data_IF_625208870534
#
_entry.id   IF_625208870534
#
_cell.length_a   1.000
_cell.length_b   1.000
_cell.length_c   1.000
_cell.angle_alpha   90.00
_cell.angle_beta   90.00
_cell.angle_gamma   90.00
#
_symmetry.space_group_name_H-M   'P 1'
#
loop_
_entity.id
_entity.type
_entity.pdbx_description
1 polymer ?
#
# COMPACT_ATOMS: atom_id res chain seq x y z
N UNK A 1 14.58 5.55 -8.16
CA UNK A 1 13.90 4.30 -8.55
C UNK A 1 14.09 3.19 -7.25
N UNK A 2 14.75 3.48 -6.05
CA UNK A 2 14.37 2.69 -5.11
C UNK A 2 13.04 2.70 -4.39
N UNK A 3 12.03 4.30 -3.94
CA UNK A 3 11.77 4.35 -3.04
C UNK A 3 10.01 3.83 -3.77
N UNK A 4 10.02 4.13 -5.33
CA UNK A 4 8.83 3.75 -5.93
C UNK A 4 8.72 2.31 -5.76
N UNK A 5 9.68 1.63 -6.69
CA UNK A 5 10.10 -0.26 -6.39
C UNK A 5 9.79 -0.94 -5.08
N UNK A 6 10.09 0.06 -4.17
CA UNK A 6 10.08 -0.63 -2.41
C UNK A 6 8.02 -0.26 -2.07
N UNK A 7 7.66 0.92 -2.66
CA UNK A 7 6.18 1.10 -2.85
C UNK A 7 5.17 0.20 -3.12
N UNK A 8 5.97 0.08 -4.63
CA UNK A 8 4.99 -0.93 -5.44
C UNK A 8 4.81 -2.26 -5.45
N UNK A 9 5.92 -2.90 -4.65
CA UNK A 9 6.30 -4.46 -3.87
C UNK A 9 5.73 -3.86 -3.16
N UNK A 10 5.19 -3.34 -2.27
CA UNK A 10 4.48 -3.41 -0.82
C UNK A 10 3.19 -3.13 -0.81
N UNK A 11 3.13 -2.57 -1.91
CA UNK A 11 1.59 -2.42 -2.53
C UNK A 11 0.74 -3.62 -3.28
N UNK A 12 1.98 -4.40 -3.98
CA UNK A 12 1.77 -5.11 -4.99
C UNK A 12 1.19 -6.45 -4.30
N UNK A 13 2.22 -6.82 -3.21
CA UNK A 13 2.18 -7.56 -2.28
C UNK A 13 0.63 -7.54 -1.09
N UNK A 14 0.95 -6.56 -0.83
CA UNK A 14 -0.68 -6.59 -0.40
C UNK A 14 -1.79 -6.67 -0.61
N UNK A 15 -2.07 -6.24 -2.12
CA UNK A 15 -3.17 -6.76 -2.72
C UNK A 15 -3.11 -7.93 -3.13
N UNK A 16 -1.96 -8.45 -3.78
CA UNK A 16 -2.11 -10.48 -3.70
C UNK A 16 -2.56 -10.85 -2.09
N UNK A 17 -1.90 -10.66 -1.19
CA UNK A 17 -2.54 -11.11 0.44
C UNK A 17 -3.94 -10.65 0.39
N UNK A 18 -4.62 -10.21 -0.02
CA UNK A 18 -5.82 -9.78 -0.30
C UNK A 18 -6.43 -10.29 -1.11
N UNK A 19 -6.40 -10.55 -2.51
CA UNK A 19 -6.62 -11.72 -3.51
C UNK A 19 -6.67 -12.90 -2.88
N UNK A 20 -5.51 -13.35 -2.49
CA UNK A 20 -4.98 -14.77 -1.91
C UNK A 20 -5.90 -15.08 -0.61
N UNK A 21 -6.45 -14.04 0.31
CA UNK A 21 -7.35 -14.44 1.06
C UNK A 21 -8.82 -14.57 1.25
N UNK A 22 -9.02 -13.76 0.00
CA UNK A 22 -10.60 -13.80 -0.65
C UNK A 22 -10.56 -15.42 -1.52
N UNK A 23 -9.16 -15.44 -2.12
CA UNK A 23 -9.65 -17.04 -2.71
C UNK A 23 -9.64 -17.54 -1.37
N UNK A 24 -8.79 -18.09 -0.58
CA UNK A 24 -9.05 -19.12 0.12
C UNK A 24 -10.07 -18.97 0.91
N UNK A 25 -10.91 -17.86 1.02
CA UNK A 25 -12.55 -17.31 1.95
C UNK A 25 -13.13 -18.40 0.89
N UNK A 26 -13.41 -18.08 -0.19
CA UNK A 26 -14.16 -18.55 -1.35
C UNK A 26 -14.34 -19.93 -0.83
N UNK A 27 -12.67 -21.07 -1.80
CA UNK A 27 -12.32 -22.11 -2.00
C UNK A 27 -12.98 -23.02 -0.48
N UNK A 28 -13.14 -22.57 0.47
CA UNK A 28 -12.99 -22.75 1.86
C UNK A 28 -14.29 -23.03 1.81
N UNK A 29 -15.28 -21.94 1.47
CA UNK A 29 -17.22 -22.05 1.68
C UNK A 29 -17.22 -23.25 0.81
N UNK A 30 -16.86 -23.18 -0.03
CA UNK A 30 -16.99 -23.90 -1.28
C UNK A 30 -16.73 -25.24 -1.21
N UNK A 31 -15.94 -25.70 0.13
CA UNK A 31 -15.86 -26.94 0.45
C UNK A 31 -16.23 -27.49 1.38
N UNK A 32 -17.01 -26.62 2.16
CA UNK A 32 -18.39 -26.83 3.24
C UNK A 32 -19.56 -27.25 2.33
N UNK A 33 -19.90 -26.17 1.38
CA UNK A 33 -20.88 -26.85 1.14
C UNK A 33 -21.17 -28.22 0.29
N UNK A 34 -20.46 -28.60 -0.59
CA UNK A 34 -20.52 -29.87 -1.20
C UNK A 34 -21.11 -31.11 -0.66
N UNK A 35 -19.79 -31.40 0.04
CA UNK A 35 -20.27 -32.80 0.96
C UNK A 35 -20.77 -33.45 1.90
N UNK A 36 -21.80 -32.10 2.31
CA UNK A 36 -22.86 -32.41 3.59
C UNK A 36 -24.26 -32.29 2.56
N UNK A 37 -24.58 -31.18 1.86
CA UNK A 37 -25.70 -31.24 1.69
C UNK A 37 -26.32 -32.67 0.29
N UNK A 38 -24.98 -33.36 0.13
CA UNK A 38 -25.52 -34.50 -0.92
C UNK A 38 -25.59 -35.79 0.18
N UNK A 39 -24.49 -36.11 0.86
CA UNK A 39 -24.80 -36.60 1.95
C UNK A 39 -25.85 -36.69 3.11
N UNK A 40 -26.10 -35.74 3.31
CA UNK A 40 -27.46 -35.69 4.23
C UNK A 40 -28.63 -35.96 3.37
N UNK A 41 -28.84 -35.12 2.07
CA UNK A 41 -29.71 -35.60 0.82
C UNK A 41 -30.47 -37.21 0.98
N UNK A 42 -29.10 -38.06 0.80
CA UNK A 42 -28.88 -39.21 0.30
C UNK A 42 -29.54 -40.15 1.95
N UNK A 43 -29.02 -39.71 2.47
CA UNK A 43 -29.24 -40.71 4.13
C UNK A 43 -30.71 -39.80 4.63
N UNK A 44 -31.39 -38.30 4.07
CA UNK A 44 -32.21 -38.49 4.95
C UNK A 44 -33.62 -39.22 4.24
N UNK A 45 -33.03 -39.65 2.91
CA UNK A 45 -34.07 -40.65 1.63
C UNK A 45 -34.09 -42.08 2.04
N UNK A 46 -32.40 -42.12 2.71
CA UNK A 46 -32.83 -43.76 3.56
C UNK A 46 -33.45 -43.96 4.94
N UNK A 47 -33.56 -42.74 5.63
CA UNK A 47 -34.40 -42.82 6.93
C UNK A 47 -35.53 -42.93 6.64
N UNK A 48 -35.89 -41.82 5.55
CA UNK A 48 -37.45 -42.20 5.15
C UNK A 48 -37.57 -43.35 4.43
N UNK A 49 -37.43 -43.82 3.83
CA UNK A 49 -37.36 -45.17 3.22
C UNK A 49 -37.63 -46.21 4.45
N UNK A 50 -36.57 -46.33 5.73
CA UNK A 50 -37.03 -47.21 6.69
C UNK A 50 -37.84 -46.86 7.16
N UNK A 51 -38.65 -45.71 7.85
CA UNK A 51 -39.78 -44.92 8.27
C UNK A 51 -41.02 -45.41 7.19
N UNK A 52 -41.11 -45.03 6.00
CA UNK A 52 -42.33 -45.93 4.95
C UNK A 52 -42.41 -47.52 5.27
N UNK A 53 -41.46 -48.00 5.09
CA UNK A 53 -41.02 -49.69 5.37
C UNK A 53 -41.47 -50.13 6.62
N UNK A 54 -41.24 -49.43 7.52
CA UNK A 54 -41.91 -49.60 9.12
C UNK A 54 -43.26 -49.39 9.45
N UNK A 55 -43.86 -48.09 8.80
CA UNK A 55 -44.92 -48.01 8.79
C UNK A 55 -45.77 -48.99 7.95
N UNK A 56 -45.68 -49.38 6.61
CA UNK A 56 -46.64 -50.02 5.94
C UNK A 56 -46.51 -51.73 6.44
N UNK A 57 -45.33 -51.95 7.36
CA UNK A 57 -45.75 -53.22 8.30
C UNK A 57 -46.23 -53.50 9.37
N UNK A 58 -46.44 -52.54 9.57
CA UNK A 58 -47.29 -51.75 11.20
C UNK A 58 -49.16 -52.71 10.97
N UNK A 59 -49.35 -51.86 9.66
CA UNK A 59 -50.76 -51.61 9.07
C UNK A 59 -50.97 -53.24 8.27
N UNK A 60 -52.47 -53.51 8.63
CA UNK A 60 -52.98 -54.42 8.06
C UNK A 60 -52.32 -55.09 6.45
N UNK A 61 -52.27 -55.80 5.95
CA UNK A 61 -51.07 -55.97 4.54
C UNK A 61 -51.96 -56.02 3.15
N UNK A 62 -52.02 -54.59 2.65
CA UNK A 62 -52.76 -54.69 1.12
C UNK A 62 -51.68 -54.29 -0.01
N UNK A 63 -52.65 -55.46 -1.21
CA UNK A 63 -51.73 -55.02 -2.02
C UNK A 63 -50.71 -53.67 -2.33
N UNK A 64 -51.18 -52.22 -1.91
CA UNK A 64 -50.81 -50.85 -2.04
C UNK A 64 -49.70 -50.75 -1.12
N UNK A 65 -49.82 -51.46 0.39
CA UNK A 65 -49.10 -50.98 1.26
C UNK A 65 -47.84 -52.52 0.84
N UNK A 66 -48.16 -53.00 0.14
CA UNK A 66 -46.89 -53.95 -0.54
C UNK A 66 -46.13 -53.16 -1.69
N UNK A 67 -46.65 -52.70 -2.61
CA UNK A 67 -46.31 -51.83 -3.64
C UNK A 67 -45.40 -50.72 -2.81
N UNK A 68 -45.87 -49.85 -1.98
CA UNK A 68 -45.12 -49.22 -1.24
C UNK A 68 -43.86 -49.23 -0.51
N UNK A 69 -43.87 -50.26 -0.25
CA UNK A 69 -42.65 -51.28 0.49
C UNK A 69 -41.75 -51.33 -0.55
N UNK A 70 -41.70 -52.29 -1.32
CA UNK A 70 -41.30 -52.61 -2.37
C UNK A 70 -40.48 -51.43 -3.04
N UNK A 71 -41.35 -50.05 -3.26
CA UNK A 71 -40.56 -49.30 -3.78
C UNK A 71 -39.56 -48.51 -3.10
N UNK A 72 -39.83 -48.19 -1.06
CA UNK A 72 -39.44 -47.67 -0.46
C UNK A 72 -38.02 -48.77 0.18
N UNK A 73 -37.69 -49.98 -0.86
CA UNK A 73 -37.14 -50.58 -0.38
C UNK A 73 -35.95 -50.62 -1.23
N UNK A 74 -36.62 -50.61 -2.83
CA UNK A 74 -35.43 -50.07 -4.16
C UNK A 74 -34.86 -48.99 -3.78
N UNK A 75 -35.78 -47.36 -3.13
CA UNK A 75 -34.84 -46.56 -2.46
C UNK A 75 -33.95 -46.53 -2.07
N UNK A 76 -33.91 -47.68 -0.91
CA UNK A 76 -32.81 -47.66 0.18
C UNK A 76 -31.39 -48.62 -0.29
N UNK A 77 -32.00 -49.30 -1.56
CA UNK A 77 -31.11 -50.53 -2.39
C UNK A 77 -30.75 -49.51 -3.10
N UNK A 78 -30.68 -48.18 -4.24
CA UNK A 78 -30.43 -47.56 -4.42
C UNK A 78 -29.00 -46.36 -4.01
N UNK A 79 -29.31 -46.43 -2.45
CA UNK A 79 -28.46 -45.48 -1.72
C UNK A 79 -27.62 -46.10 -0.53
N UNK A 80 -27.23 -46.67 -1.15
CA UNK A 80 -25.72 -47.46 0.10
C UNK A 80 -24.89 -46.92 -0.35
N UNK A 81 -24.99 -46.75 1.24
CA UNK A 81 -23.18 -45.99 1.94
C UNK A 81 -22.69 -46.90 2.27
N UNK A 82 -22.78 -47.63 3.50
CA UNK A 82 -21.72 -48.78 3.84
C UNK A 82 -21.96 -50.09 3.42
N UNK A 83 -20.88 -50.74 3.53
CA UNK A 83 -20.88 -52.65 3.45
C UNK A 83 -21.97 -52.57 4.38
N UNK A 84 -22.13 -52.25 5.50
CA UNK A 84 -23.09 -53.08 6.59
C UNK A 84 -24.12 -52.89 6.24
N UNK A 85 -24.98 -51.79 5.60
CA UNK A 85 -25.90 -51.63 5.44
C UNK A 85 -26.49 -52.37 4.31
N UNK A 86 -25.61 -53.27 3.74
CA UNK A 86 -25.90 -54.23 2.44
C UNK A 86 -26.69 -55.13 2.97
N UNK A 87 -25.96 -55.86 4.06
CA UNK A 87 -26.42 -57.01 4.66
C UNK A 87 -27.48 -56.90 5.60
N UNK A 88 -27.98 -55.82 6.05
CA UNK A 88 -29.39 -55.53 6.57
C UNK A 88 -30.25 -55.41 5.07
N UNK A 89 -30.41 -54.86 4.30
CA UNK A 89 -30.99 -54.93 3.11
C UNK A 89 -31.17 -56.10 2.75
N UNK A 90 -30.31 -57.29 2.36
CA UNK A 90 -29.84 -58.39 2.14
C UNK A 90 -31.20 -59.03 2.91
N UNK A 91 -31.31 -58.85 4.42
CA UNK A 91 -31.65 -59.52 5.23
C UNK A 91 -33.67 -59.10 4.95
N UNK A 92 -33.49 -57.53 4.52
CA UNK A 92 -34.74 -57.19 4.72
C UNK A 92 -35.63 -57.56 2.95
N UNK A 93 -34.42 -57.73 2.27
CA UNK A 93 -35.61 -58.25 1.01
C UNK A 93 -35.48 -59.71 1.09
N UNK A 94 -35.32 -60.39 1.70
CA UNK A 94 -35.00 -62.29 1.80
C UNK A 94 -36.53 -62.15 2.46
N UNK A 95 -36.90 -61.55 3.68
CA UNK A 95 -38.04 -61.50 4.84
C UNK A 95 -39.32 -61.13 4.81
N UNK A 96 -39.25 -60.27 3.97
CA UNK A 96 -40.39 -58.76 3.91
C UNK A 96 -41.64 -59.68 3.43
N UNK A 97 -41.63 -60.26 2.23
CA UNK A 97 -43.06 -60.66 2.11
C UNK A 97 -43.17 -61.91 2.39
N UNK A 98 -42.82 -62.71 3.49
CA UNK A 98 -43.36 -64.12 4.29
C UNK A 98 -44.27 -62.74 5.72
N UNK A 99 -43.01 -62.21 6.49
CA UNK A 99 -43.55 -61.04 7.20
C UNK A 99 -44.92 -60.61 6.83
N UNK A 100 -45.01 -60.16 5.58
CA UNK A 100 -46.64 -59.01 4.95
C UNK A 100 -47.43 -60.66 5.27
N UNK A 101 -46.89 -61.96 4.90
CA UNK A 101 -48.13 -62.68 4.58
C UNK A 101 -48.32 -63.82 6.07
N UNK A 102 -48.11 -62.67 6.96
CA UNK A 102 -48.05 -63.51 8.66
C UNK A 102 -46.95 -64.32 9.23
N UNK A 103 -45.84 -64.30 8.99
CA UNK A 103 -44.90 -65.52 9.58
C UNK A 103 -44.48 -64.49 10.49
N UNK A 104 -44.70 -64.78 11.87
CA UNK A 104 -43.99 -64.05 12.82
C UNK A 104 -42.28 -63.98 12.73
N UNK A 105 -41.91 -64.75 12.45
CA UNK A 105 -40.56 -65.50 12.49
C UNK A 105 -40.02 -64.39 11.36
N UNK A 106 -40.50 -64.04 10.31
CA UNK A 106 -39.67 -63.45 9.07
C UNK A 106 -40.10 -62.29 9.79
N UNK A 107 -41.23 -61.74 10.17
CA UNK A 107 -42.36 -59.92 10.55
C UNK A 107 -41.04 -59.75 11.54
N UNK A 108 -40.38 -60.13 12.56
CA UNK A 108 -39.70 -60.11 13.54
C UNK A 108 -38.28 -59.50 12.80
N UNK A 109 -37.79 -60.32 12.07
CA UNK A 109 -36.09 -60.42 11.22
C UNK A 109 -36.54 -59.44 10.48
N UNK A 110 -37.57 -59.09 9.57
CA UNK A 110 -37.58 -57.44 8.97
C UNK A 110 -37.69 -56.56 9.87
N UNK A 111 -38.35 -56.95 10.91
CA UNK A 111 -38.68 -55.27 11.95
C UNK A 111 -37.13 -54.81 12.14
N UNK A 112 -36.41 -55.67 12.86
CA UNK A 112 -35.24 -55.83 13.58
C UNK A 112 -34.00 -55.22 12.29
N UNK A 113 -34.09 -55.71 10.84
CA UNK A 113 -33.10 -55.11 10.43
C UNK A 113 -33.24 -54.05 10.09
N UNK A 114 -34.46 -53.63 9.57
CA UNK A 114 -35.27 -52.26 9.46
C UNK A 114 -34.40 -50.97 10.98
N UNK A 115 -34.57 -51.64 11.54
CA UNK A 115 -34.15 -50.75 13.26
C UNK A 115 -33.06 -50.87 12.78
N UNK A 116 -31.92 -51.72 12.94
CA UNK A 116 -30.72 -51.76 12.63
C UNK A 116 -30.25 -50.93 11.37
N UNK A 117 -30.68 -50.60 10.45
CA UNK A 117 -30.41 -49.94 9.06
C UNK A 117 -30.73 -48.72 9.69
N UNK A 118 -31.38 -48.33 10.12
CA UNK A 118 -31.95 -46.71 10.70
C UNK A 118 -31.17 -46.28 11.26
N UNK A 119 -30.53 -47.17 12.42
CA UNK A 119 -29.14 -46.86 13.41
C UNK A 119 -27.93 -46.46 12.72
N UNK A 120 -27.65 -47.53 11.54
CA UNK A 120 -26.58 -47.32 10.85
C UNK A 120 -26.45 -46.18 10.16
N UNK A 121 -27.63 -45.55 9.51
CA UNK A 121 -28.10 -44.60 8.81
C UNK A 121 -27.82 -43.04 10.03
N UNK A 122 -28.49 -43.68 10.91
CA UNK A 122 -27.72 -42.31 12.28
C UNK A 122 -26.97 -42.00 12.39
N UNK A 123 -26.20 -43.18 12.74
CA UNK A 123 -24.48 -43.13 12.97
C UNK A 123 -23.63 -42.10 12.36
N UNK A 124 -23.72 -42.80 10.44
CA UNK A 124 -23.10 -42.33 9.52
C UNK A 124 -22.96 -41.01 9.37
N UNK A 125 -25.23 -40.51 9.76
CA UNK A 125 -24.73 -39.01 9.68
C UNK A 125 -24.32 -38.22 10.55
N UNK A 126 -24.53 -38.71 12.08
CA UNK A 126 -23.62 -38.02 12.92
C UNK A 126 -22.27 -38.02 12.81
N UNK A 127 -21.63 -39.06 12.21
CA UNK A 127 -19.94 -38.36 11.68
C UNK A 127 -20.06 -37.24 11.12
N UNK A 128 -20.55 -37.73 9.69
CA UNK A 128 -20.65 -36.64 8.75
C UNK A 128 -20.70 -35.17 9.30
N UNK A 129 -21.64 -34.82 10.31
CA UNK A 129 -22.15 -33.86 11.09
C UNK A 129 -20.74 -33.08 11.42
N UNK A 130 -20.32 -34.22 12.34
CA UNK A 130 -18.85 -34.08 12.86
C UNK A 130 -17.92 -33.27 12.17
N UNK A 131 -17.53 -34.10 10.90
CA UNK A 131 -16.84 -33.86 10.29
C UNK A 131 -16.58 -32.76 9.56
N UNK A 132 -17.74 -32.89 9.34
CA UNK A 132 -18.76 -31.07 8.71
C UNK A 132 -18.13 -29.82 9.73
N UNK A 133 -18.26 -30.31 10.89
CA UNK A 133 -18.52 -28.89 12.21
C UNK A 133 -16.84 -28.91 12.27
N UNK A 134 -15.76 -30.25 12.07
CA UNK A 134 -14.50 -29.74 12.34
C UNK A 134 -14.01 -28.77 11.16
N UNK A 135 -14.13 -29.40 10.10
CA UNK A 135 -13.68 -28.61 8.85
C UNK A 135 -13.97 -27.12 8.74
N UNK A 136 -14.93 -26.79 8.99
CA UNK A 136 -16.04 -25.34 9.52
C UNK A 136 -15.07 -25.01 10.39
N UNK A 137 -15.04 -25.69 11.54
CA UNK A 137 -14.05 -24.91 12.31
C UNK A 137 -12.79 -24.51 12.32
N UNK A 138 -12.22 -24.90 11.97
CA UNK A 138 -10.29 -25.35 11.33
C UNK A 138 -10.12 -24.01 10.35
N UNK A 139 -11.54 -23.84 9.23
CA UNK A 139 -11.54 -22.95 8.14
C UNK A 139 -11.93 -21.26 8.89
N UNK A 140 -12.55 -21.47 9.36
CA UNK A 140 -12.74 -20.07 10.53
C UNK A 140 -11.44 -19.91 10.92
N UNK A 141 -10.90 -20.39 12.02
CA UNK A 141 -9.39 -19.86 12.30
C UNK A 141 -8.50 -19.64 11.12
N UNK A 142 -8.61 -20.27 10.06
CA UNK A 142 -7.54 -19.96 9.48
C UNK A 142 -8.02 -18.80 8.35
N UNK A 143 -8.80 -18.52 8.01
CA UNK A 143 -9.72 -17.16 7.68
C UNK A 143 -9.10 -16.14 8.35
N UNK A 144 -9.28 -16.05 9.70
CA UNK A 144 -9.46 -15.10 10.81
C UNK A 144 -7.80 -14.96 11.09
N UNK A 145 -6.78 -16.22 10.96
CA UNK A 145 -5.61 -15.90 10.59
C UNK A 145 -5.06 -14.96 9.87
N UNK A 146 -5.41 -15.23 8.90
CA UNK A 146 -5.31 -14.71 7.36
C UNK A 146 -5.87 -12.60 7.23
N UNK A 147 -7.03 -12.71 7.54
CA UNK A 147 -7.33 -11.17 7.82
C UNK A 147 -6.34 -10.60 8.40
N UNK A 148 -5.81 -11.17 9.99
CA UNK A 148 -5.51 -10.71 10.70
C UNK A 148 -3.76 -10.27 10.10
N UNK A 149 -3.35 -10.92 9.75
CA UNK A 149 -1.96 -11.27 8.86
C UNK A 149 -2.20 -9.99 7.61
N UNK A 150 -3.45 -9.58 7.31
CA UNK A 150 -3.42 -9.02 6.03
C UNK A 150 -3.88 -7.42 6.72
N UNK A 151 -4.28 -6.95 7.77
CA UNK A 151 -4.24 -6.03 8.58
C UNK A 151 -3.07 -5.90 9.10
N UNK A 152 -2.13 -6.63 9.51
CA UNK A 152 -1.00 -6.11 9.94
C UNK A 152 -0.23 -5.58 8.65
N UNK A 153 -0.16 -6.33 7.72
CA UNK A 153 0.86 -5.68 6.45
C UNK A 153 -0.07 -4.72 5.61
N UNK A 154 -1.19 -4.28 5.96
CA UNK A 154 -1.90 -3.53 6.03
C UNK A 154 -1.49 -1.81 6.55
N UNK A 155 -1.30 -2.36 8.08
CA UNK A 155 -0.67 -1.16 8.83
C UNK A 155 0.39 -0.95 8.77
N UNK A 156 1.28 -1.85 8.81
CA UNK A 156 2.73 -1.48 7.95
C UNK A 156 3.27 -0.95 6.97
N UNK A 157 2.09 -0.96 5.55
CA UNK A 157 2.23 -0.40 4.78
C UNK A 157 1.72 0.83 4.79
N UNK A 158 0.94 1.60 5.21
CA UNK A 158 0.31 3.07 5.65
C UNK A 158 1.47 3.74 6.42
N UNK A 159 2.05 3.26 7.21
CA UNK A 159 3.29 3.87 8.21
C UNK A 159 4.39 3.79 7.49
N UNK A 160 4.98 2.73 6.44
CA UNK A 160 5.85 3.20 5.53
C UNK A 160 5.64 4.38 5.06
N UNK A 161 4.73 4.67 4.25
CA UNK A 161 3.83 5.59 3.09
C UNK A 161 3.59 6.48 4.05
N UNK A 162 3.32 6.59 5.35
CA UNK A 162 3.31 7.82 5.81
C UNK A 162 4.77 8.72 5.90
N UNK A 163 5.71 7.75 7.08
CA UNK A 163 7.03 8.26 6.53
C UNK A 163 7.88 8.76 5.72
N UNK A 164 7.89 7.54 4.68
CA UNK A 164 8.71 7.60 3.39
C UNK A 164 8.22 8.87 2.53
N UNK A 165 6.52 8.91 2.88
CA UNK A 165 6.59 10.12 1.26
C UNK A 165 5.56 11.07 2.06
N UNK A 166 4.82 11.17 2.65
CA UNK A 166 3.35 12.29 3.64
C UNK A 166 4.56 13.15 3.86
N UNK A 167 5.01 12.74 5.20
CA UNK A 167 6.02 13.46 6.03
C UNK A 167 6.96 14.06 5.24
N UNK A 168 7.93 13.70 4.36
CA UNK A 168 9.22 14.55 3.46
C UNK A 168 8.69 15.31 2.68
N UNK A 169 7.43 15.24 2.30
CA UNK A 169 6.51 16.24 1.04
C UNK A 169 5.89 17.50 2.18
N UNK A 170 5.51 17.06 3.03
CA UNK A 170 4.79 17.88 4.03
C UNK A 170 6.02 18.79 4.10
N UNK A 171 7.37 18.30 4.77
CA UNK A 171 8.32 19.43 4.64
C UNK A 171 8.67 20.03 3.39
N UNK A 172 9.15 19.59 2.32
CA UNK A 172 9.10 20.34 1.25
C UNK A 172 8.21 21.63 1.01
N UNK A 173 6.79 20.83 1.13
CA UNK A 173 5.78 22.28 1.06
C UNK A 173 5.56 23.34 2.10
N UNK A 174 6.16 22.67 3.32
CA UNK A 174 6.17 23.49 4.49
C UNK A 174 7.61 24.81 4.08
N UNK A 175 8.70 23.95 3.57
CA UNK A 175 10.32 24.67 3.58
C UNK A 175 9.55 25.47 2.22
N UNK A 176 8.91 25.27 1.07
CA UNK A 176 8.73 26.17 0.05
C UNK A 176 7.66 27.32 0.64
N UNK A 177 6.86 26.70 0.58
CA UNK A 177 5.84 28.20 1.65
C UNK A 177 6.69 29.59 3.08
N UNK A 178 7.52 28.49 3.75
CA UNK A 178 8.34 29.26 4.62
C UNK A 178 9.27 30.52 3.76
N UNK A 179 9.42 29.73 2.69
CA UNK A 179 10.68 30.31 1.82
C UNK A 179 9.90 31.92 0.68
N UNK A 180 8.68 31.22 0.27
CA UNK A 180 7.78 32.37 0.04
C UNK A 180 7.46 33.56 0.63
N UNK A 181 7.41 33.63 2.21
CA UNK A 181 6.82 34.28 3.57
C UNK A 181 8.07 35.09 3.63
N UNK A 182 9.24 35.02 3.28
CA UNK A 182 10.35 35.93 3.41
C UNK A 182 10.94 35.08 4.40
N UNK A 183 11.27 33.65 4.68
CA UNK A 183 12.04 32.83 5.52
C UNK A 183 13.28 32.53 4.80
N UNK A 184 14.38 33.02 4.93
CA UNK A 184 15.37 32.70 3.52
C UNK A 184 16.53 31.71 4.32
N UNK A 185 16.49 31.38 5.81
CA UNK A 185 17.02 30.54 6.37
C UNK A 185 16.19 28.87 6.70
N UNK A 186 15.13 28.41 6.39
CA UNK A 186 14.65 27.67 6.67
C UNK A 186 15.31 26.51 5.19
N UNK A 187 15.62 24.87 5.77
CA UNK A 187 16.04 24.46 4.63
C UNK A 187 15.39 23.02 4.91
N UNK A 188 15.28 22.39 4.39
CA UNK A 188 14.93 20.60 3.99
C UNK A 188 15.75 19.82 4.87
N UNK A 189 15.89 19.10 5.79
CA UNK A 189 16.44 18.03 6.45
C UNK A 189 15.74 16.79 6.27
N UNK A 190 15.90 15.66 5.18
CA UNK A 190 15.70 14.57 5.13
C UNK A 190 16.67 13.68 5.38
N UNK A 191 16.19 12.16 5.71
CA UNK A 191 16.75 11.03 5.63
C UNK A 191 17.66 11.41 3.96
N UNK A 192 18.83 10.60 4.47
CA UNK A 192 19.38 10.24 3.27
C UNK A 192 19.42 8.48 2.87
N UNK A 193 18.87 8.69 1.42
CA UNK A 193 18.50 7.35 1.02
C UNK A 193 17.21 6.85 0.11
N UNK A 194 15.94 8.38 0.03
CA UNK A 194 15.20 7.87 -0.13
C UNK A 194 15.27 9.17 -2.03
N UNK A 195 14.42 8.72 -2.96
CA UNK A 195 14.63 9.79 -4.12
C UNK A 195 14.43 11.26 -4.22
N UNK A 196 12.88 11.38 -2.53
CA UNK A 196 12.61 12.59 -2.68
C UNK A 196 13.82 14.11 -1.80
N UNK A 197 15.08 13.17 -1.62
CA UNK A 197 15.87 13.60 -0.74
C UNK A 197 16.67 14.29 -2.38
N UNK A 198 16.83 13.93 -3.07
CA UNK A 198 17.50 14.66 -4.37
C UNK A 198 16.54 16.22 -4.62
N UNK A 199 15.58 15.86 -4.24
CA UNK A 199 14.48 16.95 -4.54
C UNK A 199 14.37 17.93 -3.86
N UNK A 200 14.76 17.83 -2.11
CA UNK A 200 15.11 18.61 -1.42
C UNK A 200 16.59 19.05 -1.16
N UNK A 201 17.21 18.30 -1.76
CA UNK A 201 18.79 19.13 -1.97
C UNK A 201 18.78 20.03 -3.22
N UNK A 202 18.04 19.66 -4.53
CA UNK A 202 17.72 20.84 -5.52
C UNK A 202 17.24 22.55 -4.58
N UNK A 203 15.51 22.24 -4.11
CA UNK A 203 15.18 22.98 -3.37
C UNK A 203 15.90 23.92 -2.46
N UNK A 204 17.02 22.96 -1.79
CA UNK A 204 18.17 23.82 -1.11
C UNK A 204 19.08 24.85 -1.60
N UNK A 205 19.63 24.34 -2.59
CA UNK A 205 20.49 24.83 -3.73
C UNK A 205 19.87 26.01 -4.02
N UNK A 206 18.97 26.31 -4.73
CA UNK A 206 18.26 26.99 -4.92
C UNK A 206 17.82 27.75 -4.04
N UNK A 207 17.49 27.62 -2.71
CA UNK A 207 17.01 28.30 -2.13
C UNK A 207 18.60 29.34 -1.63
N UNK A 208 19.87 28.59 -1.15
CA UNK A 208 21.34 29.35 -1.38
C UNK A 208 21.60 30.16 -2.48
N UNK A 209 21.03 29.80 -3.87
CA UNK A 209 21.67 30.48 -4.82
C UNK A 209 20.95 31.73 -5.27
N UNK A 210 19.15 32.04 -4.81
CA UNK A 210 18.90 32.91 -3.85
C UNK A 210 19.09 33.79 -2.87
N UNK A 211 19.12 33.56 -1.83
CA UNK A 211 20.00 34.00 -0.74
C UNK A 211 21.27 34.69 -1.13
N UNK A 212 22.36 33.65 -1.71
CA UNK A 212 23.79 34.69 -2.39
C UNK A 212 23.49 35.34 -3.47
N UNK A 213 22.18 35.75 -4.29
CA UNK A 213 21.82 36.40 -4.92
C UNK A 213 21.38 37.71 -4.67
N UNK A 214 20.89 38.04 -3.19
CA UNK A 214 20.45 39.36 -2.58
C UNK A 214 21.96 39.95 -2.30
N UNK A 215 21.62 40.93 -2.68
CA UNK A 215 22.34 42.18 -2.26
C UNK A 215 22.81 42.11 -0.90
N UNK A 216 23.52 41.82 0.02
CA UNK A 216 24.17 42.13 1.05
C UNK A 216 24.18 43.90 1.60
N UNK A 217 24.10 43.80 2.53
CA UNK A 217 24.03 45.03 3.37
C UNK A 217 25.35 45.80 3.26
N UNK A 218 26.47 45.09 3.70
CA UNK A 218 27.68 45.59 2.81
C UNK A 218 28.05 45.61 1.33
N UNK A 219 27.29 45.40 0.56
CA UNK A 219 27.34 45.01 -1.00
C UNK A 219 26.73 46.66 -1.55
N UNK A 220 25.83 46.87 -0.74
CA UNK A 220 24.86 48.11 -0.84
C UNK A 220 25.77 49.38 -0.07
N UNK A 221 26.07 48.88 1.17
CA UNK A 221 26.94 50.08 1.69
C UNK A 221 28.24 50.22 0.84
N UNK A 222 28.79 49.31 0.44
CA UNK A 222 29.90 49.83 -0.25
C UNK A 222 30.00 49.94 -1.96
N UNK A 223 29.19 49.86 -2.54
CA UNK A 223 28.30 50.71 -3.68
C UNK A 223 28.38 52.12 -3.71
N UNK A 224 27.04 52.29 -2.24
CA UNK A 224 26.70 53.71 -2.17
C UNK A 224 27.98 54.31 -1.38
N UNK A 225 28.35 53.91 -0.42
CA UNK A 225 29.62 54.56 0.43
C UNK A 225 31.25 55.14 -0.55
N UNK A 226 31.44 54.20 -1.41
CA UNK A 226 32.68 54.70 -2.24
C UNK A 226 32.88 55.68 -3.10
N UNK A 227 31.72 56.30 -3.41
CA UNK A 227 32.00 57.44 -4.23
C UNK A 227 31.90 58.69 -3.10
N UNK A 228 30.82 59.08 -2.14
CA UNK A 228 31.37 59.38 -1.03
C UNK A 228 32.37 59.55 -0.02
N UNK A 229 33.11 58.33 -0.29
CA UNK A 229 34.55 58.59 0.51
C UNK A 229 35.52 59.10 -0.24
N UNK A 230 35.68 58.65 -1.87
CA UNK A 230 36.79 59.54 -2.66
C UNK A 230 36.54 60.86 -2.95
N UNK A 231 35.12 61.27 -2.70
CA UNK A 231 35.24 62.88 -2.52
C UNK A 231 35.35 63.35 -1.65
N UNK A 232 35.94 62.80 -0.13
CA UNK A 232 36.67 63.42 0.74
C UNK A 232 37.89 63.69 0.27
N UNK A 233 38.66 62.93 -1.01
CA UNK A 233 40.00 63.29 -0.98
C UNK A 233 40.23 64.38 -2.22
N UNK A 234 41.26 65.60 -1.60
CA UNK A 234 41.42 66.81 -2.39
C UNK A 234 42.08 66.20 -3.64
N UNK A 235 42.76 65.50 -3.53
CA UNK A 235 43.31 65.20 -4.97
C UNK A 235 42.20 64.37 -6.11
N UNK A 236 42.71 64.88 -7.06
CA UNK A 236 41.67 63.98 -8.53
C UNK A 236 42.58 62.18 -8.61
N UNK A 237 41.04 61.80 -8.46
CA UNK A 237 41.41 60.26 -8.11
C UNK A 237 40.02 59.50 -8.73
N UNK A 238 40.96 58.58 -9.54
CA UNK A 238 40.07 57.95 -10.45
C UNK A 238 40.26 55.93 -10.00
N UNK A 239 38.70 55.79 -9.65
CA UNK A 239 38.92 54.41 -9.64
C UNK A 239 38.52 53.15 -11.17
N UNK A 240 39.44 52.03 -11.28
CA UNK A 240 39.79 51.44 -12.63
C UNK A 240 39.67 50.47 -12.01
N UNK A 241 38.78 49.28 -12.77
CA UNK A 241 38.68 48.11 -13.12
C UNK A 241 40.56 47.06 -13.31
N UNK A 242 40.15 45.93 -13.46
CA UNK A 242 40.86 45.02 -13.98
C UNK A 242 41.20 45.03 -15.80
N UNK A 243 40.04 45.72 -16.29
CA UNK A 243 39.94 45.73 -17.54
C UNK A 243 40.13 47.35 -18.36
N UNK A 244 40.87 48.33 -17.47
CA UNK A 244 41.05 49.59 -17.42
C UNK A 244 39.90 50.10 -17.45
N UNK A 245 38.40 50.31 -17.41
CA UNK A 245 37.65 50.78 -17.05
C UNK A 245 37.12 51.70 -16.08
N UNK A 246 36.68 53.29 -16.14
CA UNK A 246 36.08 54.07 -14.64
C UNK A 246 35.20 53.22 -14.37
N UNK A 247 35.34 53.14 -12.79
CA UNK A 247 34.43 52.39 -11.98
C UNK A 247 33.81 53.48 -11.28
N UNK A 248 34.44 54.84 -11.09
CA UNK A 248 33.90 55.67 -10.20
C UNK A 248 35.51 56.91 -10.12
N UNK A 249 34.64 57.75 -10.44
CA UNK A 249 35.65 59.31 -9.84
C UNK A 249 35.25 60.14 -8.88
N UNK A 250 36.19 61.39 -8.30
CA UNK A 250 36.08 61.89 -7.93
C UNK A 250 35.69 63.26 -8.03
N UNK A 251 34.82 64.25 -7.11
CA UNK A 251 34.28 65.79 -7.85
C UNK A 251 35.58 66.07 -8.63
N UNK A 252 36.67 66.67 -8.14
CA UNK A 252 38.14 67.14 -8.72
C UNK A 252 38.84 66.06 -9.73
N UNK A 253 38.20 64.97 -9.81
CA UNK A 253 38.85 63.96 -10.85
C UNK A 253 37.97 64.63 -12.26
N UNK A 254 36.96 64.56 -11.76
CA UNK A 254 35.48 64.90 -13.00
C UNK A 254 35.77 66.27 -13.51
N UNK A 255 35.90 67.60 -12.36
CA UNK A 255 36.84 68.85 -13.13
C UNK A 255 37.72 68.48 -13.59
N UNK A 256 39.21 67.96 -13.56
CA UNK A 256 40.49 67.51 -14.28
C UNK A 256 39.68 66.91 -15.86
N UNK A 257 38.97 66.04 -15.45
CA UNK A 257 38.40 65.53 -17.07
C UNK A 257 37.02 66.05 -17.84
N UNK A 258 36.84 67.29 -17.03
CA UNK A 258 36.04 68.60 -18.10
C UNK A 258 34.53 67.57 -18.44
N UNK A 259 34.08 66.52 -18.14
CA UNK A 259 33.35 65.82 -18.11
C UNK A 259 32.21 65.48 -17.27
N UNK A 260 30.93 65.54 -17.39
CA UNK A 260 29.96 65.20 -16.17
C UNK A 260 29.90 63.78 -15.94
N UNK A 261 29.22 63.43 -15.09
CA UNK A 261 30.12 61.78 -14.28
C UNK A 261 29.51 60.84 -15.11
N UNK A 262 28.12 60.91 -16.08
CA UNK A 262 27.91 60.31 -16.76
C UNK A 262 28.51 59.67 -18.29
N UNK A 263 29.54 60.52 -18.74
CA UNK A 263 30.15 59.94 -19.74
C UNK A 263 31.40 59.56 -19.87
N UNK A 264 32.15 59.80 -18.08
CA UNK A 264 33.22 59.35 -17.49
C UNK A 264 33.08 57.67 -17.63
N UNK A 265 31.87 57.52 -17.03
CA UNK A 265 31.57 55.83 -17.06
C UNK A 265 32.01 54.85 -18.44
N UNK A 266 32.55 55.15 -19.57
CA UNK A 266 32.07 54.37 -20.66
C UNK A 266 33.35 54.78 -21.31
N UNK A 267 34.36 55.69 -21.31
CA UNK A 267 35.33 55.84 -22.22
C UNK A 267 36.72 56.26 -21.63
N UNK A 268 37.61 55.47 -21.36
CA UNK A 268 38.92 55.83 -21.96
C UNK A 268 39.97 54.81 -22.19
N UNK A 269 39.46 54.24 -23.07
CA UNK A 269 40.49 52.82 -23.83
C UNK A 269 41.59 53.74 -24.62
N UNK A 270 42.56 53.59 -23.93
CA UNK A 270 43.73 53.84 -24.19
C UNK A 270 44.86 54.55 -23.66
N UNK A 271 45.26 54.05 -22.15
CA UNK A 271 46.70 54.72 -21.41
C UNK A 271 47.51 53.15 -21.04
N UNK A 272 48.75 53.04 -21.29
CA UNK A 272 49.51 51.99 -20.57
C UNK A 272 49.00 52.32 -19.21
N UNK A 273 48.87 51.90 -17.98
CA UNK A 273 48.50 51.90 -16.51
C UNK A 273 49.56 52.58 -16.23
N UNK A 274 49.43 53.64 -15.85
CA UNK A 274 50.55 54.51 -14.57
C UNK A 274 50.29 53.45 -13.50
N UNK A 275 51.31 53.38 -12.71
CA UNK A 275 51.35 52.58 -11.43
C UNK A 275 50.82 53.49 -10.45
N UNK A 276 49.46 53.38 -10.02
CA UNK A 276 48.80 53.03 -9.36
C UNK A 276 48.51 52.03 -8.21
N UNK A 277 48.51 52.60 -7.23
CA UNK A 277 48.19 51.79 -5.60
C UNK A 277 46.96 50.67 -5.57
N UNK A 278 47.73 49.46 -5.32
CA UNK A 278 46.21 48.60 -5.54
C UNK A 278 45.73 48.23 -4.21
N UNK A 279 44.86 48.33 -4.22
CA UNK A 279 43.26 48.43 -3.22
C UNK A 279 43.56 47.16 -2.39
N UNK A 280 44.17 46.83 -0.88
CA UNK A 280 44.31 45.83 -0.16
C UNK A 280 42.63 44.89 -0.27
N UNK A 281 43.21 43.51 -0.75
CA UNK A 281 41.82 42.73 -1.22
C UNK A 281 41.08 42.85 -2.37
N UNK A 282 41.51 43.59 -3.43
CA UNK A 282 40.40 43.48 -4.66
C UNK A 282 41.53 44.38 -5.80
N UNK A 283 40.54 43.58 -6.90
CA UNK A 283 41.32 44.25 -8.40
C UNK A 283 41.39 45.48 -8.98
N UNK A 284 41.01 46.45 -8.06
CA UNK A 284 40.77 47.56 -8.06
C UNK A 284 42.40 49.05 -7.89
N UNK A 285 42.67 49.42 -8.94
CA UNK A 285 43.52 50.33 -9.16
C UNK A 285 43.29 51.87 -8.52
N UNK A 286 43.60 52.92 -7.56
CA UNK A 286 43.67 53.98 -7.42
C UNK A 286 44.68 54.74 -8.42
N UNK A 287 44.43 55.52 -9.25
CA UNK A 287 44.93 56.19 -10.13
C UNK A 287 45.23 58.01 -9.97
N UNK A 288 45.80 58.34 -9.75
CA UNK A 288 46.16 59.62 -9.34
C UNK A 288 46.01 60.23 -10.75
N UNK A 289 44.86 61.50 -11.23
CA UNK A 289 45.62 62.47 -12.22
C UNK A 289 46.50 63.13 -11.73
N UNK A 290 47.81 62.96 -12.46
CA UNK A 290 48.22 64.44 -12.33
C UNK A 290 48.06 65.55 -12.99
N UNK A 291 47.95 66.38 -12.39
CA UNK A 291 47.08 68.23 -12.51
C UNK A 291 48.31 68.36 -13.33
N UNK A 292 48.00 68.19 -14.92
CA UNK A 292 48.57 69.15 -16.35
C UNK A 292 48.12 70.00 -15.71
N UNK A 293 49.02 71.08 -15.68
CA UNK A 293 49.08 72.59 -15.45
C UNK A 293 48.38 72.98 -17.10
#
# INVERSE_FOLDING_TARGET
MKLERQLRVLLTMLVALQAMTAVAGIGLLERMTPAIGEILAENVRSVAAVETMLARLAEPPTDHHRATFAEALAVAQGNVTEEVERAELATIEATWEAGFDGDPEAHEQTVRALLRLGEINREAMAGADADARRLGSAGRWALAFLAILGFIVSFVAVGRARHRVLEPLADLLATARASRKGDVHRRCTLEQGLEITEVAETLNELLDDRQRRQPTIQGILRQEALPTLLDLSPEPVVLIDAAGTVVAANAPALDVLGERGDEVLGRIRRAEPPLGEVLPGSELRLVPLAAAG
#
